data_IF_002158129884
#
_entry.id   IF_002158129884
#
_cell.length_a   1.000
_cell.length_b   1.000
_cell.length_c   1.000
_cell.angle_alpha   90.00
_cell.angle_beta   90.00
_cell.angle_gamma   90.00
#
_symmetry.space_group_name_H-M   'P 1'
#
loop_
_entity.id
_entity.type
_entity.pdbx_description
1 polymer ?
#
# COMPACT_ATOMS: atom_id res chain seq x y z
N UNK A 1 -10.49 45.22 -16.03
CA UNK A 1 -10.39 44.48 -17.12
C UNK A 1 -9.04 44.22 -17.43
N UNK A 2 -8.78 42.80 -17.73
CA UNK A 2 -6.94 42.52 -17.91
C UNK A 2 -6.96 42.45 -19.46
N UNK A 3 -6.66 44.02 -20.14
CA UNK A 3 -6.01 43.96 -21.39
C UNK A 3 -4.47 44.05 -21.53
N UNK A 4 -3.97 43.27 -22.33
CA UNK A 4 -2.47 43.01 -22.84
C UNK A 4 -2.04 41.72 -23.31
N UNK A 5 -1.33 41.50 -24.38
CA UNK A 5 -0.99 40.23 -24.82
C UNK A 5 -0.50 39.22 -23.60
N UNK A 6 -1.15 38.10 -23.87
CA UNK A 6 -1.31 36.84 -23.51
C UNK A 6 0.13 36.63 -22.96
N UNK A 7 0.20 36.09 -21.42
CA UNK A 7 1.79 36.80 -20.72
C UNK A 7 2.17 35.24 -20.90
N UNK A 8 2.51 34.71 -22.24
CA UNK A 8 3.50 33.17 -22.07
C UNK A 8 4.97 33.92 -22.20
N UNK A 9 5.31 33.92 -21.34
CA UNK A 9 6.74 33.84 -20.95
C UNK A 9 7.75 32.07 -20.83
N UNK A 10 7.88 32.43 -22.32
CA UNK A 10 9.15 30.99 -22.63
C UNK A 10 10.36 31.50 -22.20
N UNK A 11 10.93 31.29 -21.34
CA UNK A 11 12.72 31.33 -21.23
C UNK A 11 13.46 30.14 -22.13
N UNK A 12 14.41 30.45 -23.29
CA UNK A 12 15.21 29.29 -23.94
C UNK A 12 16.55 30.31 -22.93
N UNK A 13 16.63 29.93 -22.09
CA UNK A 13 17.81 29.89 -21.61
C UNK A 13 18.91 29.03 -22.02
N UNK A 14 18.90 29.35 -23.20
CA UNK A 14 20.68 28.98 -23.96
C UNK A 14 21.61 29.15 -23.02
N UNK A 15 22.48 27.62 -22.32
CA UNK A 15 24.14 28.41 -21.46
C UNK A 15 24.40 29.04 -22.24
N UNK A 16 24.53 30.71 -21.99
CA UNK A 16 25.49 31.49 -22.67
C UNK A 16 26.48 31.24 -21.49
N UNK A 17 27.50 30.57 -22.59
CA UNK A 17 28.68 30.56 -22.12
C UNK A 17 29.45 31.96 -21.36
N UNK A 18 30.29 32.15 -20.46
CA UNK A 18 30.70 33.26 -20.06
C UNK A 18 31.87 33.84 -20.64
N UNK A 19 32.07 35.29 -21.65
CA UNK A 19 33.30 35.68 -22.17
C UNK A 19 33.79 36.77 -21.51
N UNK A 20 35.15 36.11 -21.00
CA UNK A 20 35.95 37.31 -20.54
C UNK A 20 36.94 37.71 -22.14
N UNK A 21 37.15 38.47 -22.13
CA UNK A 21 38.39 39.40 -23.10
C UNK A 21 39.53 39.50 -22.17
N UNK A 22 40.99 39.19 -23.14
CA UNK A 22 42.10 39.13 -22.22
C UNK A 22 43.36 38.59 -23.36
N UNK A 23 43.90 39.61 -24.07
CA UNK A 23 45.01 39.55 -24.82
C UNK A 23 45.75 38.46 -25.02
N UNK A 24 46.92 38.18 -25.87
CA UNK A 24 47.60 37.99 -26.89
C UNK A 24 48.95 36.75 -26.39
N UNK A 25 49.69 35.86 -26.90
CA UNK A 25 50.51 35.29 -27.18
C UNK A 25 50.63 33.82 -26.65
N UNK A 26 50.63 33.09 -27.57
CA UNK A 26 51.87 31.88 -27.44
C UNK A 26 51.15 30.25 -27.82
N UNK A 27 51.76 30.25 -28.97
CA UNK A 27 51.99 28.35 -29.02
C UNK A 27 50.40 27.63 -28.56
N UNK A 28 50.32 26.63 -29.69
CA UNK A 28 49.35 25.51 -29.82
C UNK A 28 50.52 24.66 -28.53
N UNK A 29 49.18 23.81 -27.70
CA UNK A 29 50.07 22.35 -27.38
C UNK A 29 48.27 21.35 -27.40
N UNK A 30 48.67 20.54 -27.98
CA UNK A 30 47.71 19.32 -28.33
C UNK A 30 46.79 19.19 -26.94
N UNK A 31 45.37 19.00 -27.17
CA UNK A 31 44.26 19.28 -26.38
C UNK A 31 44.69 17.49 -25.20
N UNK A 32 45.55 17.67 -24.53
CA UNK A 32 45.01 16.40 -23.17
C UNK A 32 43.69 16.08 -22.67
N UNK A 33 42.78 15.24 -22.73
CA UNK A 33 41.82 14.82 -22.24
C UNK A 33 41.89 14.66 -20.46
N UNK A 34 41.35 15.91 -20.33
CA UNK A 34 40.84 15.63 -18.53
C UNK A 34 39.26 15.87 -18.65
N UNK A 35 39.18 14.71 -17.94
CA UNK A 35 37.83 14.78 -17.28
C UNK A 35 37.23 15.75 -16.79
N UNK A 36 36.74 16.69 -16.73
CA UNK A 36 36.67 18.00 -15.94
C UNK A 36 35.14 17.57 -16.01
N UNK A 37 34.58 16.74 -15.04
CA UNK A 37 33.34 16.77 -14.26
C UNK A 37 33.31 17.52 -12.70
N UNK A 38 33.24 18.20 -13.35
CA UNK A 38 32.58 19.61 -12.13
C UNK A 38 31.33 18.71 -12.03
N UNK A 39 31.02 17.42 -10.97
CA UNK A 39 30.11 17.26 -10.15
C UNK A 39 29.43 18.18 -9.29
N UNK A 40 28.77 19.33 -9.63
CA UNK A 40 28.16 19.69 -8.36
C UNK A 40 27.67 19.37 -7.65
N UNK A 41 27.22 19.42 -6.27
CA UNK A 41 27.09 19.09 -4.84
C UNK A 41 25.28 19.44 -4.65
N UNK A 42 24.66 18.16 -5.27
CA UNK A 42 23.57 18.28 -4.94
C UNK A 42 22.93 17.78 -3.75
N UNK A 43 22.66 18.84 -2.88
CA UNK A 43 21.84 19.11 -1.51
C UNK A 43 20.37 18.00 -1.97
N UNK A 44 19.98 17.48 -0.80
CA UNK A 44 18.60 16.60 -0.43
C UNK A 44 17.60 18.21 -0.36
N UNK A 45 16.70 17.96 -0.77
CA UNK A 45 15.53 18.41 -0.88
C UNK A 45 14.07 17.24 -0.87
N UNK A 46 12.97 18.08 0.08
CA UNK A 46 11.63 17.41 0.09
C UNK A 46 10.80 17.03 -0.92
N UNK A 47 10.57 16.27 -1.57
CA UNK A 47 9.24 15.76 -1.92
C UNK A 47 8.11 16.95 -1.89
N UNK A 48 6.99 16.47 -2.32
CA UNK A 48 5.73 17.07 -2.20
C UNK A 48 5.25 16.15 -1.20
N UNK A 49 4.61 16.15 -0.28
CA UNK A 49 3.63 15.73 0.91
C UNK A 49 2.72 14.67 0.09
N UNK A 50 2.42 13.57 0.62
CA UNK A 50 1.33 12.66 0.09
C UNK A 50 -0.10 13.39 0.72
N UNK A 51 -1.35 12.97 0.19
CA UNK A 51 -2.11 12.75 1.07
C UNK A 51 -2.41 12.61 2.37
N UNK A 52 -3.03 13.37 3.28
CA UNK A 52 -3.38 12.96 4.21
C UNK A 52 -4.25 11.60 4.55
N UNK A 53 -3.54 10.68 5.40
CA UNK A 53 -4.17 9.40 5.88
C UNK A 53 -5.25 9.20 6.35
N UNK A 54 -5.67 7.90 6.86
CA UNK A 54 -7.49 7.87 7.41
C UNK A 54 -6.77 8.51 8.73
N UNK A 55 -7.99 9.36 9.54
CA UNK A 55 -8.10 9.38 10.78
C UNK A 55 -7.88 8.01 11.75
N UNK A 56 -6.84 8.29 12.98
CA UNK A 56 -6.90 6.73 13.49
C UNK A 56 -8.09 6.33 14.24
N UNK A 57 -8.74 7.33 14.17
CA UNK A 57 -10.56 6.81 14.74
C UNK A 57 -11.43 7.30 14.00
N UNK A 58 -12.90 7.17 13.55
CA UNK A 58 -13.86 7.79 13.05
C UNK A 58 -14.39 8.41 13.46
N UNK A 59 -14.61 8.71 15.15
CA UNK A 59 -15.11 9.20 16.03
C UNK A 59 -14.28 9.74 16.97
N UNK A 60 -14.55 11.03 17.45
CA UNK A 60 -14.48 11.82 19.08
C UNK A 60 -14.52 11.64 20.08
N UNK A 61 -13.63 11.26 21.20
CA UNK A 61 -14.53 11.28 22.44
C UNK A 61 -14.59 11.99 23.11
N UNK A 62 -15.89 12.34 24.07
CA UNK A 62 -16.56 13.37 24.69
C UNK A 62 -15.64 14.69 25.51
N UNK A 63 -14.36 13.51 26.44
CA UNK A 63 -13.95 14.56 27.48
C UNK A 63 -12.33 13.90 27.41
N UNK A 64 -11.66 13.69 27.65
CA UNK A 64 -10.13 14.35 28.20
C UNK A 64 -9.47 12.90 27.53
N UNK A 65 -9.74 12.50 26.45
CA UNK A 65 -8.78 11.03 25.62
C UNK A 65 -8.02 11.99 24.69
N UNK A 66 -6.96 11.13 24.14
CA UNK A 66 -6.08 11.61 23.31
C UNK A 66 -6.67 11.75 21.98
N UNK A 67 -7.05 12.68 21.16
CA UNK A 67 -7.89 12.78 19.70
C UNK A 67 -7.10 12.01 18.64
N UNK A 68 -8.00 11.63 17.89
CA UNK A 68 -7.89 10.97 16.67
C UNK A 68 -6.81 11.92 15.79
N UNK A 69 -5.62 11.14 15.55
CA UNK A 69 -4.71 11.89 14.44
C UNK A 69 -4.53 11.24 12.96
N UNK A 70 -4.29 12.26 11.90
CA UNK A 70 -4.31 11.35 10.64
C UNK A 70 -2.41 11.72 10.68
N UNK A 71 -1.72 11.02 9.52
CA UNK A 71 -0.21 11.38 9.33
C UNK A 71 -0.79 11.52 7.99
N UNK A 72 0.64 12.16 7.20
CA UNK A 72 0.98 12.34 6.05
C UNK A 72 2.77 12.05 6.16
N UNK A 73 3.58 11.61 4.87
CA UNK A 73 4.82 11.82 4.84
C UNK A 73 5.67 11.84 3.29
N UNK A 74 6.22 12.39 3.56
CA UNK A 74 7.04 12.72 2.71
C UNK A 74 8.44 12.07 2.08
N UNK A 75 9.17 12.53 1.23
CA UNK A 75 10.50 11.83 0.15
C UNK A 75 11.24 12.71 -0.20
N UNK A 76 12.63 11.84 0.25
CA UNK A 76 13.79 13.05 0.31
C UNK A 76 14.03 12.97 -1.57
N UNK A 77 13.75 13.73 -1.94
CA UNK A 77 13.86 13.35 -3.61
C UNK A 77 13.82 14.28 -4.91
N UNK A 78 13.72 15.57 -4.36
CA UNK A 78 13.47 16.72 -4.94
C UNK A 78 14.37 17.94 -4.55
N UNK A 79 15.79 17.90 -4.70
CA UNK A 79 16.56 16.95 -5.35
C UNK A 79 16.97 15.81 -4.28
N UNK A 80 16.89 14.42 -5.20
CA UNK A 80 17.93 13.10 -4.62
C UNK A 80 19.47 13.77 -3.97
N UNK A 81 19.56 13.78 -2.78
CA UNK A 81 20.97 14.33 -2.30
C UNK A 81 21.71 13.14 -3.46
N UNK A 82 23.14 14.11 -3.79
CA UNK A 82 24.20 13.24 -4.67
C UNK A 82 24.90 12.31 -3.59
N UNK A 83 25.21 10.98 -4.52
CA UNK A 83 26.29 10.44 -3.71
C UNK A 83 27.35 10.78 -3.66
N UNK A 84 28.11 10.97 -4.89
CA UNK A 84 29.11 11.26 -5.46
C UNK A 84 29.38 12.85 -6.14
N UNK A 85 30.06 14.58 -5.66
CA UNK A 85 30.36 14.27 -4.23
C UNK A 85 29.32 13.76 -3.21
N UNK A 86 29.54 13.81 -2.03
CA UNK A 86 28.17 13.67 -1.35
C UNK A 86 27.29 14.88 -0.39
N UNK A 87 26.36 14.85 -0.87
CA UNK A 87 25.24 15.99 -0.91
C UNK A 87 24.58 16.16 1.01
N UNK A 88 25.02 17.34 1.08
CA UNK A 88 23.87 17.17 2.67
C UNK A 88 22.16 16.72 2.86
N UNK A 89 21.93 15.74 3.56
CA UNK A 89 20.33 15.27 3.55
C UNK A 89 19.51 16.10 3.94
N UNK A 90 18.22 16.06 3.55
CA UNK A 90 16.82 16.63 4.50
C UNK A 90 17.11 16.99 5.68
N UNK A 91 17.17 18.44 5.82
CA UNK A 91 16.18 18.70 7.24
C UNK A 91 15.07 18.93 7.69
N UNK A 92 15.25 18.10 8.76
CA UNK A 92 13.49 18.15 9.25
C UNK A 92 12.61 16.79 9.20
N UNK A 93 11.31 16.53 9.81
CA UNK A 93 10.80 15.37 9.68
C UNK A 93 10.29 14.73 8.34
N UNK A 94 10.33 13.81 8.35
CA UNK A 94 9.93 12.72 6.78
C UNK A 94 8.43 12.61 7.17
N UNK A 95 7.76 12.85 8.23
CA UNK A 95 6.24 12.61 9.02
C UNK A 95 5.87 13.62 9.64
N UNK A 96 4.51 13.99 9.43
CA UNK A 96 3.51 14.91 9.89
C UNK A 96 2.52 14.47 10.38
N UNK A 97 1.77 15.21 11.96
CA UNK A 97 1.04 14.40 12.08
C UNK A 97 -0.02 15.30 12.62
N UNK A 98 -1.41 15.16 12.31
CA UNK A 98 -2.46 16.60 12.69
C UNK A 98 -3.58 15.66 13.44
N UNK A 99 -4.03 16.77 14.25
CA UNK A 99 -5.51 16.49 14.96
C UNK A 99 -6.39 16.14 13.93
N UNK A 100 -7.17 15.51 13.80
CA UNK A 100 -8.86 15.06 12.63
C UNK A 100 -9.52 16.00 13.42
N UNK A 101 -10.58 17.00 12.58
CA UNK A 101 -11.60 17.75 13.07
C UNK A 101 -12.47 17.72 12.28
N UNK A 102 -13.66 17.64 12.98
CA UNK A 102 -15.03 17.04 12.46
C UNK A 102 -15.68 16.32 12.82
N UNK A 103 -15.19 15.11 13.14
CA UNK A 103 -15.58 13.61 13.18
C UNK A 103 -17.02 13.62 14.41
N UNK A 104 -17.98 12.52 14.14
CA UNK A 104 -18.67 12.87 15.11
C UNK A 104 -18.38 12.33 16.52
N UNK A 105 -19.24 12.20 17.64
CA UNK A 105 -18.81 12.06 18.66
C UNK A 105 -18.94 10.39 19.23
N UNK A 106 -18.30 9.61 19.51
CA UNK A 106 -18.13 8.08 19.47
C UNK A 106 -19.67 8.06 20.59
N UNK A 107 -20.45 7.07 20.09
CA UNK A 107 -21.76 7.16 21.19
C UNK A 107 -21.18 6.29 22.41
N UNK A 108 -21.63 6.91 23.42
CA UNK A 108 -21.05 6.30 25.03
C UNK A 108 -21.59 5.00 25.04
N UNK A 109 -21.15 4.14 25.62
CA UNK A 109 -21.17 3.21 25.68
C UNK A 109 -22.33 3.19 27.19
N UNK A 110 -23.41 3.24 27.14
CA UNK A 110 -24.41 2.44 27.98
C UNK A 110 -24.44 1.11 27.55
N UNK A 111 -23.42 0.14 28.54
CA UNK A 111 -23.31 -0.90 28.88
C UNK A 111 -24.86 -1.46 28.63
N UNK A 112 -24.93 -2.84 27.83
CA UNK A 112 -26.55 -3.39 28.19
C UNK A 112 -26.33 -3.91 29.68
N UNK A 113 -27.92 -4.10 30.19
CA UNK A 113 -27.62 -4.81 31.60
C UNK A 113 -27.33 -6.61 31.72
N UNK A 114 -26.51 -7.14 32.68
CA UNK A 114 -25.55 -8.22 32.40
C UNK A 114 -27.12 -9.18 32.68
N UNK A 115 -26.52 -10.52 31.56
CA UNK A 115 -27.57 -11.37 31.74
C UNK A 115 -27.55 -12.12 33.40
N UNK A 116 -28.66 -12.60 33.77
CA UNK A 116 -28.99 -13.13 34.89
C UNK A 116 -27.71 -14.17 35.47
N UNK A 117 -27.35 -14.96 36.71
CA UNK A 117 -26.61 -16.04 36.49
C UNK A 117 -27.14 -17.57 36.25
N UNK A 118 -26.96 -18.59 35.86
CA UNK A 118 -27.33 -19.54 35.34
C UNK A 118 -27.88 -20.44 36.75
N UNK A 119 -28.90 -20.63 37.25
CA UNK A 119 -29.30 -21.69 38.26
C UNK A 119 -28.56 -23.13 38.30
N UNK A 120 -28.16 -23.29 39.17
CA UNK A 120 -27.80 -24.82 39.49
C UNK A 120 -28.86 -26.22 39.17
N UNK A 121 -27.45 -27.09 38.96
CA UNK A 121 -28.26 -27.98 38.85
C UNK A 121 -26.87 -29.32 39.46
N UNK A 122 -26.97 -30.31 40.34
CA UNK A 122 -25.93 -31.03 40.70
C UNK A 122 -25.89 -31.79 40.02
N UNK A 123 -24.94 -32.88 40.35
CA UNK A 123 -23.90 -33.06 41.28
C UNK A 123 -22.90 -34.10 40.16
N UNK A 124 -21.47 -34.94 41.20
CA UNK A 124 -21.31 -35.04 42.35
C UNK A 124 -19.70 -34.83 43.11
N UNK A 125 -19.28 -34.65 43.71
CA UNK A 125 -17.87 -34.36 44.38
C UNK A 125 -17.00 -35.55 43.95
N UNK A 126 -16.09 -34.82 43.99
CA UNK A 126 -14.03 -35.84 43.76
C UNK A 126 -13.19 -34.57 44.95
N UNK A 127 -12.73 -35.30 45.76
CA UNK A 127 -11.65 -34.72 46.82
C UNK A 127 -10.66 -34.36 46.34
N UNK A 128 -10.04 -33.98 47.68
CA UNK A 128 -8.61 -32.93 47.26
C UNK A 128 -7.15 -33.24 47.43
N UNK A 129 -6.40 -33.25 46.25
CA UNK A 129 -4.75 -32.79 46.23
C UNK A 129 -4.84 -32.42 44.67
N UNK A 130 -4.39 -31.34 44.16
CA UNK A 130 -2.82 -31.34 45.03
C UNK A 130 -1.90 -31.82 44.02
N UNK A 131 -1.37 -30.77 42.95
CA UNK A 131 -0.28 -30.62 42.32
C UNK A 131 -0.20 -30.28 40.61
N UNK A 132 0.52 -29.55 40.35
CA UNK A 132 0.99 -29.27 38.77
C UNK A 132 1.85 -30.43 38.29
N UNK A 133 1.95 -30.92 36.94
CA UNK A 133 3.16 -31.05 36.07
C UNK A 133 4.36 -30.11 35.81
N UNK A 134 5.36 -29.89 35.92
CA UNK A 134 5.95 -29.27 35.16
C UNK A 134 6.37 -29.64 33.64
N UNK A 135 6.80 -28.87 33.23
CA UNK A 135 7.54 -28.98 31.73
C UNK A 135 9.23 -29.34 31.71
N UNK A 136 9.78 -30.20 30.60
CA UNK A 136 11.04 -29.88 29.84
C UNK A 136 12.33 -29.92 30.39
N UNK A 137 12.82 -31.17 30.40
CA UNK A 137 14.35 -31.35 29.58
C UNK A 137 15.76 -30.49 30.24
N UNK A 138 16.26 -31.42 30.51
CA UNK A 138 17.85 -31.41 30.15
C UNK A 138 19.01 -32.63 31.10
N UNK A 139 19.69 -33.49 29.94
CA UNK A 139 20.47 -34.66 30.54
C UNK A 139 21.52 -34.61 31.78
N UNK A 140 21.93 -35.86 32.04
CA UNK A 140 23.01 -35.90 33.35
C UNK A 140 24.57 -35.96 32.65
N UNK A 141 25.46 -35.14 33.43
CA UNK A 141 26.68 -35.25 33.08
C UNK A 141 26.91 -36.65 34.57
N UNK A 142 27.49 -37.54 34.57
CA UNK A 142 28.69 -38.01 35.05
C UNK A 142 28.98 -37.62 36.88
N UNK A 143 28.94 -38.77 37.91
CA UNK A 143 30.29 -39.47 38.36
C UNK A 143 29.86 -40.12 39.26
N UNK A 144 30.55 -41.33 39.83
CA UNK A 144 30.18 -42.28 40.72
C UNK A 144 31.47 -41.93 41.81
N UNK A 145 31.67 -42.38 42.72
CA UNK A 145 31.31 -44.00 43.52
C UNK A 145 31.34 -44.33 44.56
N UNK A 146 30.31 -45.35 45.01
CA UNK A 146 30.35 -46.63 46.29
C UNK A 146 29.92 -46.52 47.42
N UNK A 147 29.98 -47.85 48.51
CA UNK A 147 29.69 -48.75 48.19
C UNK A 147 28.84 -48.80 49.29
N UNK A 148 27.80 -50.04 49.27
CA UNK A 148 26.98 -50.87 49.94
C UNK A 148 25.91 -51.65 50.27
N UNK A 149 25.25 -52.28 49.17
CA UNK A 149 24.33 -53.25 49.61
C UNK A 149 24.67 -54.82 48.96
N UNK A 150 24.11 -55.57 49.78
CA UNK A 150 24.51 -57.00 49.29
C UNK A 150 23.64 -57.90 48.13
N UNK A 151 24.15 -58.41 47.46
CA UNK A 151 23.32 -59.20 46.49
C UNK A 151 22.79 -60.87 47.47
N UNK A 152 21.33 -60.96 46.60
CA UNK A 152 21.52 -62.31 46.66
C UNK A 152 21.45 -62.56 45.08
N UNK A 153 22.25 -63.76 44.91
CA UNK A 153 22.64 -63.90 43.56
C UNK A 153 21.32 -65.03 42.69
N UNK A 154 21.44 -65.15 42.07
CA UNK A 154 20.71 -65.91 40.76
C UNK A 154 18.81 -65.71 40.83
N UNK A 155 18.56 -65.43 39.82
CA UNK A 155 18.57 -65.95 38.20
C UNK A 155 18.24 -65.51 37.11
N UNK A 156 18.80 -65.60 36.17
CA UNK A 156 19.15 -65.21 34.93
C UNK A 156 17.68 -65.81 34.19
N UNK A 157 16.67 -65.27 34.31
CA UNK A 157 15.56 -65.40 33.64
C UNK A 157 16.19 -65.28 32.45
N UNK A 158 16.36 -66.45 31.17
CA UNK A 158 17.03 -65.95 30.13
C UNK A 158 15.46 -65.66 29.12
N UNK A 159 14.78 -64.15 29.49
CA UNK A 159 14.12 -63.36 28.65
C UNK A 159 14.91 -62.99 27.47
N UNK A 160 14.74 -63.96 26.10
CA UNK A 160 14.84 -63.61 25.46
C UNK A 160 14.39 -62.41 24.49
N UNK A 161 15.62 -61.32 25.01
CA UNK A 161 15.10 -60.25 24.23
C UNK A 161 14.88 -60.76 22.82
N UNK A 162 14.14 -60.86 22.20
CA UNK A 162 13.80 -60.71 20.92
C UNK A 162 14.45 -59.44 20.49
N UNK A 163 15.37 -59.62 19.74
CA UNK A 163 16.32 -57.97 19.41
C UNK A 163 15.73 -57.76 17.57
N UNK A 164 14.77 -57.10 17.66
CA UNK A 164 13.64 -57.21 16.89
C UNK A 164 14.33 -56.09 15.78
N UNK A 165 14.96 -56.28 14.51
CA UNK A 165 15.80 -55.48 13.48
C UNK A 165 15.04 -54.21 13.42
N UNK A 166 15.38 -52.95 13.57
CA UNK A 166 15.23 -51.57 13.05
C UNK A 166 14.84 -51.77 11.94
N UNK A 167 13.58 -51.18 11.32
CA UNK A 167 13.26 -51.53 9.79
C UNK A 167 12.49 -50.02 9.29
N UNK A 168 13.25 -49.66 8.83
CA UNK A 168 13.25 -47.77 8.46
C UNK A 168 11.85 -47.79 7.16
N UNK A 169 11.31 -46.33 7.88
CA UNK A 169 9.95 -46.34 6.79
C UNK A 169 10.67 -45.95 5.03
N UNK A 170 10.08 -46.35 4.49
CA UNK A 170 9.52 -46.51 3.43
C UNK A 170 8.09 -45.60 3.00
N UNK A 171 8.01 -44.76 1.88
CA UNK A 171 7.46 -43.99 1.29
C UNK A 171 6.13 -44.61 0.52
N UNK A 172 4.58 -44.66 0.62
CA UNK A 172 3.87 -45.34 -0.15
C UNK A 172 4.01 -44.69 -2.06
N UNK A 173 2.88 -45.04 -2.85
CA UNK A 173 3.11 -44.14 -3.66
C UNK A 173 2.28 -42.92 -3.67
N UNK A 174 2.25 -41.73 -4.65
CA UNK A 174 1.71 -40.86 -4.25
C UNK A 174 -0.41 -41.08 -4.47
N UNK A 175 -1.02 -40.70 -3.18
CA UNK A 175 -2.34 -41.50 -3.84
C UNK A 175 -2.80 -40.02 -4.84
N UNK A 176 -3.84 -40.09 -5.04
CA UNK A 176 -4.79 -39.33 -6.00
C UNK A 176 -4.87 -38.05 -5.91
N UNK A 177 -4.79 -37.34 -6.81
CA UNK A 177 -4.71 -35.75 -6.74
C UNK A 177 -5.85 -35.41 -6.04
N UNK A 178 -6.07 -33.84 -5.42
CA UNK A 178 -7.34 -33.17 -5.28
C UNK A 178 -7.69 -32.80 -6.35
N UNK A 179 -9.02 -32.36 -6.31
CA UNK A 179 -10.04 -31.27 -7.05
C UNK A 179 -8.39 -30.48 -6.97
N UNK A 180 -8.70 -29.31 -8.18
CA UNK A 180 -8.39 -28.01 -8.22
C UNK A 180 -8.86 -27.21 -7.45
N UNK A 181 -8.42 -26.08 -6.64
CA UNK A 181 -8.69 -25.65 -5.62
C UNK A 181 -9.50 -24.28 -6.08
N UNK A 182 -9.57 -24.18 -7.49
CA UNK A 182 -10.35 -23.39 -7.64
C UNK A 182 -11.67 -23.93 -9.07
N UNK A 183 -12.45 -23.35 -9.09
CA UNK A 183 -13.54 -23.13 -10.75
C UNK A 183 -13.06 -22.51 -11.69
N UNK A 184 -12.57 -21.60 -11.68
CA UNK A 184 -11.51 -20.69 -12.77
C UNK A 184 -10.37 -20.54 -13.40
N UNK A 185 -9.73 -20.30 -13.76
CA UNK A 185 -8.30 -19.84 -13.95
C UNK A 185 -7.38 -20.92 -13.59
N UNK A 186 -6.09 -20.42 -13.09
CA UNK A 186 -5.39 -21.27 -12.56
C UNK A 186 -5.41 -21.74 -10.81
N UNK A 187 -5.06 -22.63 -10.41
CA UNK A 187 -5.57 -23.18 -8.93
C UNK A 187 -4.53 -24.30 -8.68
N UNK A 188 -4.29 -25.01 -7.71
CA UNK A 188 -3.38 -26.16 -7.25
C UNK A 188 -4.07 -27.36 -6.98
N UNK A 189 -3.32 -28.52 -7.35
CA UNK A 189 -4.19 -29.62 -6.57
C UNK A 189 -2.90 -30.26 -5.56
N UNK A 190 -3.00 -31.07 -4.97
CA UNK A 190 -2.38 -31.47 -3.93
C UNK A 190 -2.61 -32.90 -3.92
N UNK A 191 -1.41 -33.82 -3.75
CA UNK A 191 -1.12 -35.25 -3.42
C UNK A 191 -0.09 -35.39 -2.33
N UNK A 192 -0.98 -36.66 -1.61
CA UNK A 192 -0.02 -36.93 -0.64
C UNK A 192 0.49 -38.62 -0.60
N UNK A 193 1.16 -38.57 0.29
CA UNK A 193 2.00 -40.44 0.67
C UNK A 193 1.96 -40.39 2.05
N UNK A 194 2.00 -41.93 2.47
CA UNK A 194 2.23 -41.97 3.41
C UNK A 194 3.65 -42.34 4.02
N UNK A 195 4.03 -42.91 4.96
CA UNK A 195 5.17 -43.67 5.87
C UNK A 195 4.87 -45.04 5.98
N UNK A 196 4.55 -45.60 4.96
CA UNK A 196 3.69 -46.96 5.48
C UNK A 196 4.11 -48.14 4.53
N UNK A 197 5.20 -47.83 3.44
CA UNK A 197 5.77 -49.13 2.81
C UNK A 197 7.47 -49.31 2.85
N UNK A 198 7.66 -49.79 3.98
CA UNK A 198 7.19 -49.88 5.10
C UNK A 198 6.95 -48.99 6.19
N UNK A 199 5.97 -49.65 7.27
CA UNK A 199 6.01 -48.68 8.23
C UNK A 199 7.47 -48.60 9.23
N UNK A 200 8.08 -47.71 9.62
CA UNK A 200 9.18 -47.58 10.10
C UNK A 200 8.76 -48.28 11.41
N UNK A 201 9.61 -49.41 12.14
CA UNK A 201 9.30 -50.28 13.57
C UNK A 201 10.87 -50.36 14.35
N UNK A 202 10.48 -50.68 15.16
CA UNK A 202 11.87 -51.11 16.02
C UNK A 202 13.01 -49.86 16.34
N UNK A 203 12.66 -48.86 16.73
CA UNK A 203 13.62 -47.73 16.26
C UNK A 203 13.99 -47.51 14.95
N UNK A 204 13.72 -47.88 13.75
CA UNK A 204 14.05 -47.63 12.19
C UNK A 204 13.46 -46.35 12.38
N UNK A 205 14.38 -45.71 10.79
CA UNK A 205 14.55 -44.05 10.77
C UNK A 205 13.03 -43.53 10.01
N UNK A 206 12.33 -42.25 10.41
CA UNK A 206 11.01 -41.97 9.57
C UNK A 206 11.57 -41.93 7.80
N UNK A 207 10.54 -41.42 7.48
CA UNK A 207 10.41 -41.36 6.24
C UNK A 207 11.26 -39.62 5.72
N UNK A 208 12.18 -40.08 5.02
CA UNK A 208 12.78 -38.42 4.82
C UNK A 208 12.08 -37.55 3.52
N UNK A 209 11.67 -36.71 3.55
CA UNK A 209 11.23 -35.53 2.52
C UNK A 209 9.88 -34.98 2.77
N UNK A 210 9.30 -34.34 2.02
CA UNK A 210 7.83 -33.93 2.41
C UNK A 210 6.89 -35.36 1.93
N UNK A 211 5.68 -35.12 2.82
CA UNK A 211 4.65 -36.12 2.58
C UNK A 211 3.70 -35.75 1.77
N UNK A 212 3.56 -34.40 1.35
CA UNK A 212 2.82 -33.73 -0.33
C UNK A 212 3.33 -33.10 -0.63
N UNK A 213 3.05 -33.12 -1.96
CA UNK A 213 3.39 -31.93 -2.89
C UNK A 213 2.40 -31.35 -3.53
N UNK A 214 2.53 -30.51 -3.98
CA UNK A 214 1.36 -29.06 -5.12
C UNK A 214 1.87 -29.09 -6.38
N UNK A 215 1.01 -29.27 -7.54
CA UNK A 215 1.12 -29.08 -8.58
C UNK A 215 0.14 -27.85 -9.39
N UNK A 216 0.22 -27.29 -10.33
CA UNK A 216 -0.55 -26.18 -10.77
C UNK A 216 -1.80 -27.32 -11.62
N UNK A 217 -2.77 -26.14 -11.39
CA UNK A 217 -3.77 -26.85 -12.55
C UNK A 217 -4.79 -25.78 -13.02
N UNK A 218 -4.88 -25.67 -14.55
CA UNK A 218 -6.01 -25.10 -15.06
C UNK A 218 -6.69 -25.66 -15.39
N UNK A 219 -8.02 -24.98 -15.37
CA UNK A 219 -8.99 -25.26 -14.94
C UNK A 219 -10.41 -25.13 -16.49
N UNK A 220 -9.65 -24.49 -17.83
CA UNK A 220 -9.60 -23.49 -18.81
C UNK A 220 -10.59 -23.01 -19.40
N UNK A 221 -11.22 -22.23 -17.43
CA UNK A 221 -12.81 -21.70 -17.64
C UNK A 221 -12.20 -20.13 -17.04
N UNK A 222 -12.17 -19.13 -18.27
CA UNK A 222 -12.19 -17.91 -17.65
C UNK A 222 -13.04 -17.75 -16.37
N UNK A 223 -12.38 -16.56 -15.93
CA UNK A 223 -12.76 -16.02 -13.96
C UNK A 223 -13.61 -14.99 -14.56
N UNK A 224 -14.81 -14.40 -14.03
CA UNK A 224 -15.85 -13.71 -13.99
C UNK A 224 -14.82 -12.40 -13.57
N UNK A 225 -15.72 -11.34 -14.54
CA UNK A 225 -14.40 -9.69 -14.27
C UNK A 225 -15.51 -9.07 -14.33
N UNK A 226 -15.39 -8.51 -12.98
CA UNK A 226 -16.41 -7.42 -12.39
C UNK A 226 -16.26 -6.01 -13.55
N UNK A 227 -17.39 -5.07 -13.71
CA UNK A 227 -17.72 -4.19 -14.40
C UNK A 227 -16.67 -3.00 -13.69
N UNK A 228 -16.05 -2.10 -14.25
CA UNK A 228 -14.91 -0.90 -13.85
C UNK A 228 -15.63 0.32 -14.42
N UNK A 229 -15.43 1.35 -13.54
CA UNK A 229 -16.28 3.02 -14.22
C UNK A 229 -15.25 3.22 -14.98
N UNK A 230 -15.66 3.72 -16.18
CA UNK A 230 -15.09 4.60 -16.81
C UNK A 230 -14.81 5.77 -15.74
N UNK A 231 -13.70 6.68 -16.68
CA UNK A 231 -13.51 7.97 -16.15
C UNK A 231 -14.90 9.04 -15.93
N UNK A 232 -15.20 10.09 -15.53
CA UNK A 232 -16.37 10.95 -15.77
C UNK A 232 -16.26 11.88 -17.28
N UNK A 233 -17.00 11.76 -18.21
CA UNK A 233 -16.94 12.21 -19.00
C UNK A 233 -17.19 14.04 -18.92
N UNK A 234 -16.95 14.93 -19.38
CA UNK A 234 -16.74 16.21 -19.45
C UNK A 234 -18.32 16.44 -18.60
N UNK A 235 -18.68 18.02 -18.44
CA UNK A 235 -19.62 18.38 -18.09
C UNK A 235 -20.74 19.49 -19.45
N UNK A 236 -22.15 18.94 -19.22
CA UNK A 236 -22.56 19.26 -20.33
C UNK A 236 -22.36 20.74 -20.42
N UNK A 237 -22.94 21.33 -21.18
CA UNK A 237 -23.39 23.13 -21.16
C UNK A 237 -24.28 23.12 -19.92
N UNK A 238 -23.92 24.30 -18.84
CA UNK A 238 -25.15 24.52 -18.18
C UNK A 238 -26.59 24.98 -19.00
N UNK A 239 -27.40 24.44 -18.92
CA UNK A 239 -28.79 25.12 -19.16
C UNK A 239 -29.85 24.40 -18.34
N UNK A 240 -30.87 25.61 -18.34
CA UNK A 240 -31.94 25.22 -17.36
C UNK A 240 -33.26 24.30 -18.09
N UNK A 241 -33.53 23.25 -17.54
CA UNK A 241 -34.78 22.49 -18.38
C UNK A 241 -35.76 23.05 -18.34
N UNK A 242 -36.46 23.01 -19.51
CA UNK A 242 -38.15 24.15 -20.04
C UNK A 242 -37.89 25.37 -19.93
N UNK A 243 -36.57 25.86 -19.93
CA UNK A 243 -36.42 27.33 -19.93
C UNK A 243 -36.07 27.73 -21.11
N UNK A 244 -36.79 28.23 -21.84
CA UNK A 244 -36.05 28.85 -24.01
C UNK A 244 -35.35 30.28 -23.53
N UNK A 245 -35.17 31.28 -22.29
CA UNK A 245 -34.31 32.25 -22.64
C UNK A 245 -32.62 31.80 -22.15
N UNK A 246 -31.80 32.81 -22.73
CA UNK A 246 -30.61 32.37 -22.12
C UNK A 246 -30.42 32.62 -20.95
N UNK A 247 -29.63 31.65 -20.17
CA UNK A 247 -29.38 32.04 -18.94
C UNK A 247 -27.90 32.54 -18.68
N UNK A 248 -27.28 33.09 -19.57
CA UNK A 248 -25.65 33.28 -19.51
C UNK A 248 -25.72 34.44 -19.31
N UNK A 249 -24.29 34.67 -17.68
CA UNK A 249 -24.26 35.90 -17.38
C UNK A 249 -25.56 36.60 -16.07
N UNK A 250 -26.53 35.83 -16.33
CA UNK A 250 -27.53 35.58 -15.42
C UNK A 250 -27.56 34.73 -13.82
N UNK A 251 -28.04 35.26 -12.70
CA UNK A 251 -28.52 34.71 -11.77
C UNK A 251 -29.81 33.44 -11.65
N UNK A 252 -29.19 33.02 -12.63
CA UNK A 252 -30.35 32.11 -12.84
C UNK A 252 -29.74 30.70 -12.75
N UNK A 253 -30.35 29.42 -11.58
CA UNK A 253 -29.51 28.32 -11.58
C UNK A 253 -29.89 27.84 -13.07
N UNK A 254 -29.04 26.96 -13.42
CA UNK A 254 -29.11 25.83 -14.31
C UNK A 254 -28.42 24.79 -14.02
N UNK A 255 -28.42 23.91 -14.81
CA UNK A 255 -28.27 22.12 -14.16
C UNK A 255 -27.04 21.65 -15.45
N UNK A 256 -25.88 21.10 -15.06
CA UNK A 256 -25.22 20.33 -15.97
C UNK A 256 -25.06 19.04 -15.61
N UNK A 257 -25.07 18.10 -16.61
CA UNK A 257 -24.68 16.43 -16.29
C UNK A 257 -23.47 16.23 -17.01
N UNK A 258 -23.17 14.93 -16.51
CA UNK A 258 -21.82 14.55 -17.02
C UNK A 258 -22.15 13.09 -16.88
N UNK A 259 -21.54 12.14 -17.51
CA UNK A 259 -21.93 10.65 -17.78
C UNK A 259 -20.61 9.67 -17.51
N UNK A 260 -20.68 8.63 -17.23
CA UNK A 260 -19.51 7.56 -17.13
C UNK A 260 -20.12 6.09 -17.52
N UNK A 261 -19.86 5.11 -18.05
CA UNK A 261 -20.02 3.91 -18.45
C UNK A 261 -19.33 2.79 -17.99
N UNK A 262 -19.96 1.90 -17.31
CA UNK A 262 -19.44 0.64 -16.47
C UNK A 262 -18.84 -0.51 -18.19
N UNK A 263 -17.46 -0.57 -17.86
CA UNK A 263 -16.67 -1.09 -19.06
C UNK A 263 -15.75 -2.18 -18.49
N UNK A 264 -15.91 -3.26 -19.29
CA UNK A 264 -14.83 -4.22 -19.22
C UNK A 264 -15.57 -5.46 -18.37
N UNK A 265 -16.75 -5.42 -18.06
CA UNK A 265 -17.74 -6.81 -17.45
C UNK A 265 -17.64 -8.17 -18.38
N UNK A 266 -17.40 -9.11 -18.09
CA UNK A 266 -17.84 -10.18 -18.38
C UNK A 266 -18.88 -10.64 -18.43
N UNK A 267 -19.77 -11.85 -18.95
CA UNK A 267 -21.05 -12.29 -18.78
C UNK A 267 -21.19 -12.87 -17.77
N UNK A 268 -20.81 -13.08 -16.38
CA UNK A 268 -21.77 -13.63 -15.18
C UNK A 268 -20.56 -12.63 -14.00
N UNK A 269 -19.90 -11.65 -14.49
CA UNK A 269 -19.48 -10.38 -13.86
C UNK A 269 -20.69 -9.89 -13.43
N UNK A 270 -20.26 -8.55 -11.85
CA UNK A 270 -21.02 -7.87 -11.26
C UNK A 270 -21.25 -6.72 -12.48
N UNK A 271 -21.78 -5.79 -11.80
CA UNK A 271 -22.09 -4.66 -12.73
C UNK A 271 -21.75 -3.33 -11.40
N UNK A 272 -20.85 -2.24 -11.92
CA UNK A 272 -20.71 -1.35 -11.67
C UNK A 272 -21.47 -0.79 -10.79
N UNK A 273 -21.33 -0.85 -9.30
CA UNK A 273 -22.17 -0.13 -8.56
C UNK A 273 -22.85 1.50 -8.56
N UNK A 274 -23.31 2.08 -8.39
CA UNK A 274 -24.15 3.69 -8.45
C UNK A 274 -24.22 3.83 -9.81
N UNK A 275 -24.61 5.53 -9.66
CA UNK A 275 -25.11 5.89 -11.36
C UNK A 275 -24.32 5.93 -12.29
N UNK A 276 -24.82 5.65 -13.45
CA UNK A 276 -23.98 6.66 -14.72
C UNK A 276 -24.14 7.90 -14.83
N UNK A 277 -24.90 8.66 -14.00
CA UNK A 277 -25.34 9.67 -14.70
C UNK A 277 -24.73 11.19 -13.34
N UNK A 278 -23.83 12.17 -13.15
CA UNK A 278 -23.53 13.11 -11.88
C UNK A 278 -24.87 13.89 -12.33
N UNK A 279 -25.64 14.85 -11.70
CA UNK A 279 -25.90 16.14 -12.09
C UNK A 279 -25.68 17.11 -11.25
N UNK A 280 -25.41 18.34 -11.06
CA UNK A 280 -25.39 19.48 -10.74
C UNK A 280 -25.51 20.95 -10.71
N UNK A 281 -26.10 21.44 -9.69
CA UNK A 281 -26.44 22.92 -10.14
C UNK A 281 -25.22 24.07 -10.51
N UNK A 282 -25.70 24.80 -11.72
CA UNK A 282 -24.73 25.72 -11.92
C UNK A 282 -25.27 27.15 -12.72
N UNK A 283 -24.22 27.77 -12.78
CA UNK A 283 -24.50 29.25 -13.48
C UNK A 283 -23.60 29.04 -14.54
N UNK A 284 -24.38 29.79 -15.53
CA UNK A 284 -23.41 29.90 -16.90
C UNK A 284 -22.99 31.20 -16.96
N UNK A 285 -21.52 30.93 -16.84
CA UNK A 285 -20.86 31.93 -16.81
C UNK A 285 -19.94 32.04 -18.19
N UNK A 286 -20.46 31.33 -19.40
CA UNK A 286 -19.37 31.27 -20.60
C UNK A 286 -19.79 32.51 -21.13
N UNK A 287 -18.19 32.85 -21.55
CA UNK A 287 -17.98 34.33 -22.15
C UNK A 287 -18.76 35.44 -21.71
N UNK A 288 -19.07 35.29 -20.54
CA UNK A 288 -19.54 36.68 -19.15
C UNK A 288 -18.28 37.83 -19.40
N UNK A 289 -18.62 38.68 -19.64
CA UNK A 289 -17.49 40.04 -19.42
C UNK A 289 -17.31 40.35 -17.58
N UNK A 290 -16.30 39.79 -17.29
CA UNK A 290 -16.22 40.12 -15.59
C UNK A 290 -15.23 41.17 -15.41
N UNK A 291 -15.37 42.02 -14.53
CA UNK A 291 -14.17 42.63 -13.89
C UNK A 291 -12.82 41.66 -13.23
N UNK A 292 -11.79 41.64 -13.44
CA UNK A 292 -10.74 40.66 -12.97
C UNK A 292 -9.40 41.19 -12.88
N UNK A 293 -8.43 40.42 -12.14
CA UNK A 293 -6.91 40.72 -12.19
C UNK A 293 -6.32 39.58 -12.91
N UNK A 294 -4.88 39.80 -12.73
CA UNK A 294 -3.97 39.23 -13.47
C UNK A 294 -3.85 38.31 -11.86
N UNK A 295 -3.93 36.84 -11.76
CA UNK A 295 -3.30 36.24 -11.06
C UNK A 295 -1.64 35.99 -10.80
N UNK A 296 -1.06 36.14 -9.65
CA UNK A 296 0.07 35.86 -9.41
C UNK A 296 0.76 34.63 -10.47
N UNK A 297 1.97 35.13 -10.60
CA UNK A 297 2.83 33.53 -11.51
C UNK A 297 2.86 32.70 -11.21
N UNK A 298 2.18 31.44 -12.05
CA UNK A 298 2.43 30.06 -11.63
C UNK A 298 4.19 29.84 -11.30
N UNK A 299 4.45 28.43 -10.55
CA UNK A 299 5.34 27.81 -10.43
C UNK A 299 6.02 27.53 -11.77
N UNK A 300 7.24 27.61 -12.67
CA UNK A 300 8.00 26.69 -13.20
C UNK A 300 7.88 25.80 -13.91
N UNK A 301 6.69 25.41 -14.85
CA UNK A 301 6.12 24.01 -15.57
C UNK A 301 7.57 23.30 -15.62
N UNK A 302 7.36 22.03 -15.81
CA UNK A 302 8.37 21.06 -16.66
C UNK A 302 9.13 21.43 -17.52
N UNK A 303 9.98 21.01 -17.93
CA UNK A 303 10.99 21.15 -19.19
C UNK A 303 10.10 20.28 -20.33
N UNK A 304 9.70 21.15 -21.40
CA UNK A 304 8.77 20.29 -22.26
C UNK A 304 10.24 20.66 -23.86
N UNK A 305 10.52 19.46 -24.64
CA UNK A 305 10.15 18.12 -24.66
C UNK A 305 10.96 17.86 -23.05
N UNK A 306 10.28 16.51 -22.18
CA UNK A 306 11.34 16.07 -21.22
C UNK A 306 12.52 15.34 -21.71
N UNK A 307 12.57 14.99 -22.98
CA UNK A 307 13.83 14.40 -23.51
C UNK A 307 13.61 15.03 -24.75
N UNK A 308 15.15 15.79 -25.36
CA UNK A 308 15.19 16.12 -26.61
C UNK A 308 15.94 18.03 -26.26
N UNK A 309 16.12 18.26 -27.71
CA UNK A 309 16.89 19.57 -27.81
C UNK A 309 16.04 20.82 -27.38
N UNK A 310 16.41 21.54 -26.94
CA UNK A 310 16.05 22.52 -26.64
C UNK A 310 15.13 22.58 -25.31
N UNK A 311 14.83 21.82 -24.05
CA UNK A 311 13.84 22.15 -23.24
C UNK A 311 13.20 23.55 -23.15
N UNK A 312 12.17 23.62 -22.93
CA UNK A 312 11.68 25.27 -22.92
C UNK A 312 10.38 24.67 -21.27
N UNK A 313 11.06 25.78 -20.54
CA UNK A 313 10.36 25.79 -19.03
C UNK A 313 9.01 26.99 -19.48
N UNK A 314 7.95 26.92 -18.82
CA UNK A 314 7.19 27.90 -19.32
C UNK A 314 6.36 28.22 -18.20
N UNK A 315 6.12 29.47 -17.33
CA UNK A 315 4.77 29.97 -16.65
C UNK A 315 3.88 30.53 -16.93
N UNK A 316 2.83 30.71 -16.40
CA UNK A 316 1.75 31.36 -16.82
C UNK A 316 1.03 32.31 -16.01
N UNK A 317 0.53 33.44 -16.15
CA UNK A 317 -0.50 33.90 -15.22
C UNK A 317 -1.95 34.10 -15.73
N UNK A 318 -2.83 33.97 -14.83
CA UNK A 318 -4.43 33.77 -15.78
C UNK A 318 -5.01 35.33 -14.78
N UNK A 319 -5.58 36.07 -15.71
CA UNK A 319 -6.61 36.71 -15.69
C UNK A 319 -8.20 35.97 -14.81
N UNK A 320 -7.99 36.22 -13.27
CA UNK A 320 -9.07 35.67 -12.43
C UNK A 320 -10.37 36.62 -12.76
N UNK A 321 -11.53 36.08 -12.46
CA UNK A 321 -12.40 37.10 -12.09
C UNK A 321 -12.28 37.61 -10.68
N UNK A 322 -12.64 39.12 -10.03
CA UNK A 322 -12.90 39.46 -8.78
C UNK A 322 -13.97 38.48 -8.42
N UNK A 323 -14.13 37.95 -7.03
CA UNK A 323 -15.27 37.38 -6.81
C UNK A 323 -16.32 38.66 -6.44
N UNK A 324 -17.40 38.33 -6.99
CA UNK A 324 -18.50 39.20 -6.36
C UNK A 324 -18.07 39.31 -4.69
N UNK A 325 -17.88 40.53 -4.06
CA UNK A 325 -17.89 40.71 -2.89
C UNK A 325 -18.35 39.75 -1.68
N UNK A 326 -18.26 39.24 -0.64
CA UNK A 326 -18.43 39.41 0.79
C UNK A 326 -18.26 40.64 1.62
N UNK A 327 -19.08 41.89 1.00
CA UNK A 327 -18.90 42.57 1.71
C UNK A 327 -20.02 42.20 2.55
#
# INVERSE_FOLDING_TARGET
>A
MCGGRDGYMGSTEGMVGWGMAGSLAGGWPLPTLTPDLSLSEAHGNWGSWEPWGPCSATCSPEEAGPKPQQRRSRVCNNPMPSIIPPGLPCSGSATEDQTCIGLPFCPGETAPPAPPPPRDSQSPALGPDGSQCPPEGKGPVSHSPNPRARFPMLTCVSFSLTLSCPVDGGWSNWQASSPCSVTCGMGRIMEKRLCNNPAPRHGGKPCLGLSTRSHFCNTKIACPVDGQWTEWGEWSPCRRPGYTGDISCQEIVGQQTRTRSCKGRSPDGKRCEGSTIHIRSCYNMFRCKLEGHWSDWSSWGLCIPACGKNPVKSRKRVCQPTACGSD
#
